data_IF_881843299990
#
_entry.id   IF_881843299990
#
_cell.length_a   1.000
_cell.length_b   1.000
_cell.length_c   1.000
_cell.angle_alpha   90.00
_cell.angle_beta   90.00
_cell.angle_gamma   90.00
#
_symmetry.space_group_name_H-M   'P 1'
#
loop_
_entity.id
_entity.type
_entity.pdbx_description
1 polymer ?
#
# COMPACT_ATOMS: atom_id res chain seq x y z
N UNK A 1 -16.03 -2.12 -1.96
CA UNK A 1 -14.29 -2.99 -2.44
C UNK A 1 -14.99 -3.86 -3.46
N UNK A 2 -14.84 -4.76 -3.16
CA UNK A 2 -15.19 -5.65 -4.38
C UNK A 2 -16.66 -5.46 -5.59
N UNK A 3 -17.35 -5.10 -4.97
CA UNK A 3 -18.84 -4.79 -5.85
C UNK A 3 -18.12 -3.34 -7.10
N UNK A 4 -17.55 -2.42 -6.52
CA UNK A 4 -16.90 -1.53 -6.69
C UNK A 4 -15.48 -1.89 -7.76
N UNK A 5 -15.18 -2.74 -7.50
CA UNK A 5 -14.45 -3.81 -9.02
C UNK A 5 -15.24 -3.81 -10.36
N UNK A 6 -16.00 -4.71 -9.96
CA UNK A 6 -17.45 -4.95 -10.81
C UNK A 6 -17.53 -3.60 -12.17
N UNK A 7 -18.20 -2.76 -10.85
CA UNK A 7 -18.30 -1.56 -11.39
C UNK A 7 -17.21 -0.69 -12.01
N UNK A 8 -16.12 -0.89 -11.68
CA UNK A 8 -15.00 -0.14 -12.29
C UNK A 8 -14.50 -0.96 -14.21
N UNK A 9 -15.00 -2.46 -13.39
CA UNK A 9 -14.75 -3.19 -14.82
C UNK A 9 -15.67 -2.92 -16.03
N UNK A 10 -16.93 -2.41 -15.56
CA UNK A 10 -18.31 -2.18 -16.64
C UNK A 10 -18.08 -0.78 -16.81
N UNK A 11 -17.49 -0.15 -16.18
CA UNK A 11 -16.98 1.67 -16.46
C UNK A 11 -16.30 1.19 -17.35
N UNK A 12 -15.22 0.49 -18.30
CA UNK A 12 -14.04 0.32 -19.04
C UNK A 12 -14.99 -0.13 -20.01
N UNK A 13 -15.99 -0.92 -20.01
CA UNK A 13 -16.51 -1.74 -21.14
C UNK A 13 -17.72 -1.10 -21.39
N UNK A 14 -18.54 0.27 -20.40
CA UNK A 14 -19.11 1.24 -21.19
C UNK A 14 -18.60 2.38 -22.12
N UNK A 15 -17.23 2.37 -21.82
CA UNK A 15 -16.55 4.34 -22.26
C UNK A 15 -17.00 4.35 -23.32
N UNK A 16 -16.88 5.78 -24.04
CA UNK A 16 -16.92 6.23 -25.09
C UNK A 16 -16.04 5.81 -26.14
N UNK A 17 -15.97 5.20 -27.68
CA UNK A 17 -15.38 5.00 -28.37
C UNK A 17 -14.52 3.42 -28.61
N UNK A 18 -15.58 2.87 -28.00
CA UNK A 18 -15.43 0.97 -27.83
C UNK A 18 -16.07 0.87 -29.62
N UNK A 19 -15.56 -0.28 -29.34
CA UNK A 19 -15.67 -0.93 -30.97
C UNK A 19 -17.29 -1.32 -30.90
N UNK A 20 -17.94 -1.36 -32.28
CA UNK A 20 -19.10 -1.24 -32.04
C UNK A 20 -19.76 -2.33 -31.62
N UNK A 21 -19.58 -3.26 -32.14
CA UNK A 21 -20.49 -4.71 -31.44
C UNK A 21 -20.64 -4.67 -29.65
N UNK A 22 -19.23 -4.56 -29.34
CA UNK A 22 -18.87 -4.40 -27.77
C UNK A 22 -19.96 -3.05 -26.88
N UNK A 23 -20.16 -2.08 -28.13
CA UNK A 23 -20.46 -0.63 -27.41
C UNK A 23 -22.21 -1.03 -27.63
N UNK A 24 -22.78 -2.03 -28.23
CA UNK A 24 -24.03 -2.13 -28.39
C UNK A 24 -24.36 -3.68 -27.49
N UNK A 25 -23.65 -4.22 -26.97
CA UNK A 25 -23.77 -5.35 -26.25
C UNK A 25 -24.01 -5.07 -24.46
N UNK A 26 -25.02 -5.20 -24.13
CA UNK A 26 -25.42 -5.51 -22.64
C UNK A 26 -23.92 -5.78 -21.91
N UNK A 27 -23.38 -5.39 -20.51
CA UNK A 27 -22.85 -6.14 -19.62
C UNK A 27 -22.86 -6.49 -18.34
N UNK A 28 -23.12 -8.24 -18.36
CA UNK A 28 -23.74 -8.53 -16.96
C UNK A 28 -22.35 -8.54 -16.13
N UNK A 29 -23.11 -9.34 -14.61
CA UNK A 29 -22.47 -10.27 -13.84
C UNK A 29 -23.01 -11.14 -13.18
N UNK A 30 -23.21 -12.40 -13.65
CA UNK A 30 -23.99 -13.57 -13.65
C UNK A 30 -23.41 -14.58 -13.62
N UNK A 31 -23.88 -15.75 -12.64
CA UNK A 31 -23.12 -17.22 -13.32
C UNK A 31 -23.20 -17.53 -14.85
N UNK A 32 -22.32 -18.09 -15.27
CA UNK A 32 -22.87 -18.26 -16.85
C UNK A 32 -23.24 -20.19 -17.10
N UNK A 33 -24.11 -20.18 -16.35
CA UNK A 33 -24.90 -21.41 -16.50
C UNK A 33 -25.50 -21.61 -17.40
N UNK A 34 -26.48 -22.97 -17.82
CA UNK A 34 -26.93 -23.71 -18.73
C UNK A 34 -28.00 -23.15 -18.85
N UNK A 35 -28.57 -22.29 -17.72
CA UNK A 35 -30.03 -21.47 -17.54
C UNK A 35 -29.73 -20.49 -18.12
N UNK A 36 -28.31 -19.73 -18.29
CA UNK A 36 -28.45 -18.20 -18.41
C UNK A 36 -28.47 -17.96 -19.75
N UNK A 37 -29.90 -16.98 -20.37
CA UNK A 37 -29.95 -16.73 -21.70
C UNK A 37 -30.47 -15.51 -21.66
N UNK A 38 -29.41 -14.50 -21.85
CA UNK A 38 -29.69 -12.88 -22.19
C UNK A 38 -30.57 -12.88 -23.53
N UNK A 39 -31.56 -11.56 -23.20
CA UNK A 39 -31.98 -11.86 -24.52
C UNK A 39 -31.98 -10.60 -25.54
N UNK A 40 -30.71 -10.39 -25.26
CA UNK A 40 -29.92 -9.18 -26.11
C UNK A 40 -28.14 -9.76 -25.86
N UNK A 41 -28.01 -9.16 -26.99
CA UNK A 41 -26.02 -9.54 -26.86
C UNK A 41 -25.27 -8.89 -25.80
N UNK A 42 -24.49 -9.75 -25.43
CA UNK A 42 -24.54 -9.58 -23.85
C UNK A 42 -22.86 -10.16 -23.60
N UNK A 43 -21.97 -9.14 -22.80
CA UNK A 43 -20.94 -9.70 -22.58
C UNK A 43 -20.92 -9.85 -20.73
N UNK A 44 -20.74 -11.08 -20.13
CA UNK A 44 -20.79 -11.61 -18.98
C UNK A 44 -19.45 -11.75 -18.27
N UNK A 45 -19.49 -10.97 -16.96
CA UNK A 45 -18.19 -10.95 -16.21
C UNK A 45 -18.45 -12.03 -14.88
N UNK A 46 -17.97 -13.22 -14.81
CA UNK A 46 -18.24 -13.96 -13.65
C UNK A 46 -16.97 -14.19 -12.66
N UNK A 47 -16.87 -13.19 -11.39
CA UNK A 47 -16.21 -13.42 -10.37
C UNK A 47 -16.00 -14.95 -9.70
N UNK A 48 -14.70 -15.14 -10.39
CA UNK A 48 -14.77 -17.23 -9.78
C UNK A 48 -13.78 -17.79 -9.25
N UNK A 49 -13.47 -16.72 -8.75
CA UNK A 49 -11.74 -16.76 -8.15
C UNK A 49 -11.55 -15.83 -7.22
N UNK A 50 -10.81 -15.46 -5.95
CA UNK A 50 -10.49 -14.82 -5.43
C UNK A 50 -9.90 -14.87 -4.22
N UNK A 51 -8.19 -14.39 -4.68
CA UNK A 51 -7.14 -15.16 -4.05
C UNK A 51 -6.18 -13.65 -2.75
N UNK A 52 -5.73 -14.15 -2.26
CA UNK A 52 -4.75 -13.04 -1.75
C UNK A 52 -3.25 -13.37 -2.76
N UNK A 53 -2.98 -11.94 -3.18
CA UNK A 53 -1.61 -11.71 -3.82
C UNK A 53 -0.27 -11.82 -2.64
N UNK A 54 0.31 -12.98 -2.49
CA UNK A 54 1.25 -13.33 -1.18
C UNK A 54 2.74 -12.17 -1.44
N UNK A 55 2.69 -11.98 -3.56
CA UNK A 55 3.86 -11.51 -3.84
C UNK A 55 3.94 -10.57 -3.78
N UNK A 56 2.66 -9.86 -3.64
CA UNK A 56 2.66 -8.29 -3.51
C UNK A 56 2.76 -7.76 -1.74
N UNK A 57 2.43 -8.78 -1.23
CA UNK A 57 2.15 -8.71 0.48
C UNK A 57 3.36 -8.05 1.13
N UNK A 58 3.50 -6.51 1.20
CA UNK A 58 4.37 -5.97 2.07
C UNK A 58 3.62 -6.24 3.67
N UNK A 59 4.55 -6.75 4.87
CA UNK A 59 4.52 -7.58 6.13
C UNK A 59 4.71 -5.97 6.52
N UNK A 60 5.64 -5.20 5.73
CA UNK A 60 5.98 -4.13 6.87
C UNK A 60 4.80 -2.92 7.49
N UNK A 61 4.46 -2.86 8.44
CA UNK A 61 3.92 -1.53 9.11
C UNK A 61 4.00 -0.06 8.40
N UNK A 62 3.46 0.46 7.78
CA UNK A 62 3.41 1.99 7.35
C UNK A 62 3.26 2.94 8.12
N UNK A 63 4.69 3.63 9.23
CA UNK A 63 4.99 3.95 10.04
C UNK A 63 4.84 5.74 9.79
N UNK A 64 3.58 5.96 10.10
CA UNK A 64 3.27 7.66 9.83
C UNK A 64 3.86 8.82 10.96
N UNK A 65 4.71 8.95 11.41
CA UNK A 65 4.62 9.53 12.93
C UNK A 65 3.88 11.18 12.17
N UNK A 66 3.57 11.12 13.17
CA UNK A 66 2.73 12.67 13.13
C UNK A 66 2.72 13.47 14.81
N UNK A 67 3.82 13.83 14.87
CA UNK A 67 3.90 15.17 16.40
C UNK A 67 4.42 14.04 16.98
N UNK A 68 3.73 13.99 18.08
CA UNK A 68 3.83 13.25 19.21
C UNK A 68 3.06 11.13 19.52
N UNK A 69 2.74 11.54 18.49
CA UNK A 69 1.59 10.34 17.85
C UNK A 69 2.55 9.21 16.94
N UNK A 70 2.46 7.90 16.94
CA UNK A 70 2.93 7.30 15.40
C UNK A 70 1.53 6.43 15.07
N UNK A 71 1.49 6.28 14.35
CA UNK A 71 0.17 5.55 13.32
C UNK A 71 0.97 4.53 12.90
N UNK A 72 0.26 2.76 12.97
CA UNK A 72 0.71 2.10 12.92
C UNK A 72 -0.14 1.79 11.55
N UNK A 73 0.14 1.62 10.59
CA UNK A 73 -0.71 1.37 9.57
C UNK A 73 -0.33 -0.21 9.10
N UNK A 74 -0.89 -1.56 9.08
CA UNK A 74 -0.74 -2.43 8.45
C UNK A 74 -0.96 -2.56 7.15
N UNK A 75 0.01 -2.84 6.11
CA UNK A 75 -0.23 -3.17 4.43
C UNK A 75 -1.41 -3.91 4.47
N UNK A 76 -2.05 -3.19 3.68
CA UNK A 76 -3.55 -4.11 3.60
C UNK A 76 -3.27 -5.03 2.78
N UNK A 77 -4.06 -5.90 2.65
CA UNK A 77 -4.40 -7.42 1.88
C UNK A 77 -4.42 -6.68 0.42
N UNK A 78 -3.41 -7.76 -0.31
CA UNK A 78 -3.58 -7.98 -1.96
C UNK A 78 -4.21 -8.42 -2.44
N UNK A 79 -5.66 -8.32 -2.74
CA UNK A 79 -6.90 -9.36 -3.49
C UNK A 79 -6.68 -9.37 -4.45
N UNK A 80 -6.31 -10.18 -5.59
CA UNK A 80 -6.16 -10.86 -6.96
C UNK A 80 -7.91 -11.27 -7.08
N UNK A 81 -8.63 -10.65 -7.72
CA UNK A 81 -9.92 -10.90 -8.22
C UNK A 81 -10.26 -10.98 -9.56
N UNK A 82 -10.44 -12.69 -9.99
CA UNK A 82 -9.96 -12.96 -11.00
C UNK A 82 -11.87 -13.33 -11.83
N UNK A 83 -12.34 -12.44 -12.89
CA UNK A 83 -13.42 -12.84 -13.74
C UNK A 83 -13.10 -13.81 -14.90
N UNK A 84 -13.71 -14.26 -15.00
CA UNK A 84 -14.44 -15.24 -16.51
C UNK A 84 -15.06 -14.41 -17.21
N UNK A 85 -14.76 -14.08 -18.26
CA UNK A 85 -15.44 -13.15 -19.33
C UNK A 85 -16.24 -14.12 -20.38
N UNK A 86 -17.27 -13.88 -20.90
CA UNK A 86 -17.88 -14.67 -21.96
C UNK A 86 -18.79 -13.52 -22.97
N UNK A 87 -18.76 -14.44 -23.49
CA UNK A 87 -19.99 -13.36 -24.95
C UNK A 87 -20.96 -14.44 -25.48
N UNK A 88 -22.13 -13.24 -25.60
CA UNK A 88 -23.56 -14.20 -25.43
C UNK A 88 -24.42 -13.11 -26.30
N UNK A 89 -23.54 -13.37 -27.69
CA UNK A 89 -24.34 -12.97 -29.02
C UNK A 89 -25.80 -13.51 -29.31
N UNK A 90 -26.77 -12.66 -29.54
CA UNK A 90 -28.26 -12.95 -29.53
C UNK A 90 -28.70 -12.45 -31.20
N UNK A 91 -29.18 -13.31 -32.00
CA UNK A 91 -29.40 -13.55 -33.20
C UNK A 91 -28.51 -13.84 -34.43
N UNK A 92 -28.68 -13.48 -35.92
CA UNK A 92 -27.79 -13.51 -36.67
C UNK A 92 -27.39 -14.88 -37.46
N UNK A 93 -26.55 -14.43 -38.60
CA UNK A 93 -25.51 -16.26 -38.95
C UNK A 93 -24.54 -15.97 -38.12
N UNK A 94 -24.05 -16.99 -38.51
CA UNK A 94 -22.42 -17.46 -37.35
C UNK A 94 -22.48 -17.21 -36.25
N UNK A 95 -23.25 -17.34 -35.36
CA UNK A 95 -23.77 -16.92 -33.79
C UNK A 95 -21.78 -17.15 -33.02
N UNK A 96 -21.27 -17.86 -33.65
CA UNK A 96 -20.01 -18.65 -33.10
C UNK A 96 -18.87 -17.91 -33.18
N UNK A 97 -19.22 -17.15 -34.60
CA UNK A 97 -18.21 -16.41 -35.34
C UNK A 97 -18.03 -14.96 -34.67
N UNK A 98 -19.43 -14.60 -33.87
CA UNK A 98 -19.89 -13.27 -33.48
C UNK A 98 -19.31 -13.48 -32.20
N UNK A 99 -19.17 -14.71 -31.51
CA UNK A 99 -18.85 -14.79 -30.20
C UNK A 99 -17.09 -14.70 -29.78
N UNK A 100 -16.82 -15.34 -30.93
CA UNK A 100 -15.51 -14.74 -31.05
C UNK A 100 -14.65 -13.39 -31.16
N UNK A 101 -15.79 -12.58 -32.43
CA UNK A 101 -15.66 -11.40 -32.52
C UNK A 101 -15.76 -10.17 -31.41
N UNK A 102 -16.62 -10.27 -30.55
CA UNK A 102 -17.14 -9.65 -29.35
C UNK A 102 -15.59 -9.57 -28.03
N UNK A 103 -15.37 -11.17 -27.84
CA UNK A 103 -14.22 -11.40 -27.02
C UNK A 103 -12.70 -10.99 -27.29
N UNK A 104 -12.65 -10.64 -28.87
CA UNK A 104 -11.78 -9.94 -29.82
C UNK A 104 -12.03 -8.68 -29.14
N UNK A 105 -12.78 -7.80 -29.22
CA UNK A 105 -13.21 -6.80 -28.74
C UNK A 105 -12.60 -6.26 -27.22
N UNK A 106 -13.01 -7.24 -26.57
CA UNK A 106 -13.32 -7.31 -25.21
C UNK A 106 -11.34 -7.31 -25.13
N UNK A 107 -10.64 -8.14 -25.61
CA UNK A 107 -9.23 -8.32 -25.50
C UNK A 107 -8.95 -7.26 -25.90
N UNK A 108 -8.99 -5.74 -26.69
CA UNK A 108 -8.68 -4.94 -27.62
C UNK A 108 -8.69 -3.96 -26.27
N UNK A 109 -9.76 -3.80 -25.48
CA UNK A 109 -10.27 -3.08 -24.83
C UNK A 109 -9.38 -2.94 -23.84
N UNK A 110 -9.46 -4.62 -22.97
CA UNK A 110 -8.88 -4.27 -21.12
C UNK A 110 -7.17 -5.00 -21.65
N UNK A 111 -6.58 -5.19 -22.67
CA UNK A 111 -5.21 -5.42 -22.94
C UNK A 111 -4.54 -3.95 -23.10
N UNK A 112 -5.22 -2.59 -23.36
CA UNK A 112 -4.75 -1.28 -23.30
C UNK A 112 -4.40 -1.10 -21.81
N UNK A 113 -4.68 -1.42 -20.98
CA UNK A 113 -4.56 -1.43 -19.51
C UNK A 113 -3.73 -2.80 -18.74
N UNK A 114 -2.06 -2.23 -18.09
CA UNK A 114 -1.42 -2.80 -17.57
C UNK A 114 -2.22 -2.47 -15.85
N UNK A 115 -2.63 -1.25 -16.07
CA UNK A 115 -3.48 -0.37 -14.65
C UNK A 115 -4.70 -0.02 -15.05
N UNK A 116 -5.25 0.01 -13.98
CA UNK A 116 -6.71 0.99 -14.24
C UNK A 116 -6.46 1.75 -14.10
N UNK A 117 -7.15 2.75 -15.13
CA UNK A 117 -6.84 4.06 -14.81
C UNK A 117 -8.22 5.14 -13.92
N UNK A 118 -7.37 5.88 -12.86
CA UNK A 118 -8.31 5.94 -11.70
C UNK A 118 -9.65 7.15 -12.29
N UNK A 119 -9.98 7.66 -13.56
CA UNK A 119 -10.87 8.00 -13.89
C UNK A 119 -12.00 7.30 -14.22
N UNK A 120 -11.54 5.47 -14.24
CA UNK A 120 -12.51 4.67 -14.36
C UNK A 120 -12.81 3.72 -12.78
N UNK A 121 -12.37 3.72 -12.14
CA UNK A 121 -12.42 3.59 -10.85
C UNK A 121 -13.82 4.22 -10.21
N UNK A 122 -14.46 3.35 -9.33
CA UNK A 122 -15.62 3.49 -9.22
C UNK A 122 -15.82 3.23 -7.49
N UNK A 123 -16.13 3.38 -6.54
CA UNK A 123 -16.35 3.61 -5.22
C UNK A 123 -15.26 4.26 -4.39
N UNK A 124 -15.13 3.08 -3.59
CA UNK A 124 -13.85 2.87 -2.55
C UNK A 124 -12.40 2.83 -3.66
N UNK A 125 -12.26 2.32 -4.58
CA UNK A 125 -11.29 2.03 -5.79
C UNK A 125 -10.57 3.83 -6.35
N UNK A 126 -11.47 4.38 -5.93
CA UNK A 126 -10.51 5.99 -6.40
C UNK A 126 -9.85 6.37 -5.66
N UNK A 127 -9.56 6.37 -4.48
CA UNK A 127 -9.01 6.87 -3.71
C UNK A 127 -7.77 5.77 -3.23
N UNK A 128 -7.66 4.50 -3.47
CA UNK A 128 -7.10 2.96 -3.50
C UNK A 128 -5.29 3.44 -3.48
N UNK A 129 -4.48 3.28 -2.82
CA UNK A 129 -3.25 3.04 -3.27
C UNK A 129 -2.65 1.82 -2.59
N UNK A 130 -2.03 0.87 -3.17
CA UNK A 130 -1.51 1.53 -5.05
C UNK A 130 -2.53 1.21 -5.64
N UNK A 131 -2.67 1.29 -7.44
CA UNK A 131 -3.16 1.47 -8.42
C UNK A 131 -3.74 0.08 -8.80
N UNK A 132 -4.69 0.10 -9.30
CA UNK A 132 -4.98 -1.62 -9.86
C UNK A 132 -4.72 -2.17 -10.67
N UNK A 133 -3.38 -2.86 -10.54
CA UNK A 133 -3.31 -3.53 -11.83
C UNK A 133 -4.10 -4.52 -12.63
N UNK A 134 -4.19 -4.64 -13.42
CA UNK A 134 -5.00 -5.58 -14.30
C UNK A 134 -4.25 -5.95 -15.57
N UNK A 135 -4.83 -7.36 -15.37
CA UNK A 135 -3.83 -8.39 -15.99
C UNK A 135 -5.27 -9.59 -16.96
N UNK A 136 -4.87 -9.52 -18.46
CA UNK A 136 -5.81 -10.20 -19.31
C UNK A 136 -5.08 -11.52 -19.75
N UNK A 137 -5.95 -12.15 -19.66
CA UNK A 137 -5.19 -13.86 -20.54
C UNK A 137 -4.08 -14.35 -20.01
N UNK A 138 -3.69 -14.34 -18.43
CA UNK A 138 -2.58 -14.88 -17.84
C UNK A 138 -2.20 -16.01 -18.10
N UNK A 139 -1.35 -16.51 -18.31
CA UNK A 139 -0.64 -17.87 -18.26
C UNK A 139 -1.49 -18.89 -17.37
N UNK A 140 -1.18 -18.60 -16.30
CA UNK A 140 -1.26 -18.88 -15.29
C UNK A 140 -3.51 -19.12 -14.89
N UNK A 141 -3.80 -19.42 -16.10
CA UNK A 141 -5.31 -18.72 -16.38
C UNK A 141 -6.35 -20.06 -15.75
N UNK A 142 -7.57 -20.57 -16.06
CA UNK A 142 -8.33 -21.43 -15.70
C UNK A 142 -7.79 -22.75 -16.16
N UNK A 143 -7.43 -22.97 -14.79
CA UNK A 143 -6.24 -24.19 -15.04
C UNK A 143 -7.30 -25.45 -15.72
N UNK A 144 -8.09 -25.41 -15.52
CA UNK A 144 -9.21 -26.44 -15.89
C UNK A 144 -10.34 -26.55 -16.60
N UNK A 145 -10.26 -26.13 -17.85
CA UNK A 145 -11.50 -25.71 -18.46
C UNK A 145 -12.74 -26.37 -18.60
N UNK A 146 -12.72 -27.28 -18.80
CA UNK A 146 -13.76 -28.02 -19.24
C UNK A 146 -14.44 -29.19 -17.68
N UNK A 147 -13.34 -29.12 -16.73
CA UNK A 147 -14.08 -29.38 -15.63
C UNK A 147 -15.06 -28.18 -15.12
N UNK A 148 -14.44 -26.93 -15.11
CA UNK A 148 -14.89 -25.72 -14.81
C UNK A 148 -16.75 -25.52 -15.59
N UNK A 149 -16.46 -25.72 -16.38
CA UNK A 149 -17.88 -25.56 -17.69
C UNK A 149 -18.23 -26.82 -17.09
N UNK A 150 -18.26 -27.92 -17.21
CA UNK A 150 -18.84 -28.94 -16.76
C UNK A 150 -19.62 -29.15 -15.29
N UNK A 151 -19.15 -28.11 -14.08
CA UNK A 151 -19.06 -28.21 -13.21
C UNK A 151 -20.55 -26.79 -13.25
N UNK A 152 -20.48 -26.35 -14.26
CA UNK A 152 -21.49 -24.96 -14.17
C UNK A 152 -22.66 -26.08 -15.24
N UNK A 153 -22.56 -27.17 -15.21
CA UNK A 153 -23.58 -27.84 -16.37
C UNK A 153 -23.65 -27.19 -17.80
N UNK A 154 -23.02 -26.71 -18.27
CA UNK A 154 -22.88 -25.57 -19.16
C UNK A 154 -21.85 -26.47 -20.35
N UNK A 155 -21.90 -26.72 -21.77
CA UNK A 155 -21.38 -26.88 -22.65
C UNK A 155 -19.75 -25.74 -22.15
N UNK A 156 -18.55 -26.75 -22.60
CA UNK A 156 -17.48 -25.71 -23.13
C UNK A 156 -17.70 -24.67 -24.06
N UNK A 157 -17.25 -22.81 -23.50
CA UNK A 157 -17.58 -22.07 -24.29
C UNK A 157 -16.26 -21.29 -24.37
N UNK A 158 -15.92 -20.29 -25.43
CA UNK A 158 -14.97 -19.73 -25.59
C UNK A 158 -14.93 -18.47 -24.11
N UNK A 159 -13.71 -18.12 -23.50
CA UNK A 159 -14.33 -17.46 -22.68
C UNK A 159 -12.30 -17.18 -22.32
N UNK A 160 -12.71 -15.92 -21.76
CA UNK A 160 -11.29 -14.82 -21.23
C UNK A 160 -11.34 -15.05 -19.89
N UNK A 161 -10.00 -14.62 -19.49
CA UNK A 161 -9.30 -14.64 -17.98
C UNK A 161 -9.01 -12.96 -17.50
N UNK A 162 -9.59 -12.27 -16.70
CA UNK A 162 -9.58 -10.58 -16.21
C UNK A 162 -9.23 -10.74 -14.83
N UNK A 163 -8.45 -10.39 -14.39
CA UNK A 163 -7.83 -10.29 -13.07
C UNK A 163 -6.85 -8.79 -12.70
N UNK A 164 -7.85 -8.57 -11.57
CA UNK A 164 -7.44 -7.14 -11.06
C UNK A 164 -7.17 -7.15 -9.61
N UNK A 165 -6.11 -6.12 -9.11
CA UNK A 165 -5.45 -6.55 -8.07
C UNK A 165 -6.19 -5.64 -6.88
N UNK A 166 -6.82 -5.78 -6.12
CA UNK A 166 -7.41 -4.18 -4.83
C UNK A 166 -6.61 -4.90 -3.83
N UNK A 167 -7.00 -3.27 -2.74
CA UNK A 167 -6.09 -3.20 -1.76
C UNK A 167 -7.56 -3.28 -0.57
N UNK A 168 -7.70 -4.55 0.30
CA UNK A 168 -8.67 -4.31 1.19
C UNK A 168 -8.17 -4.34 2.37
N UNK A 169 -8.10 -2.93 3.71
CA UNK A 169 -7.94 -2.56 4.64
C UNK A 169 -8.78 -3.52 5.83
N UNK A 170 -8.03 -4.38 6.57
CA UNK A 170 -8.76 -5.34 7.28
C UNK A 170 -8.78 -5.60 8.96
N UNK A 171 -7.75 -3.90 9.27
CA UNK A 171 -7.14 -3.32 10.57
C UNK A 171 -7.28 -2.12 10.49
N UNK A 172 -7.90 -1.73 11.43
CA UNK A 172 -7.85 0.15 11.25
C UNK A 172 -6.31 0.11 12.39
N UNK A 173 -6.10 2.05 11.46
CA UNK A 173 -4.66 2.29 12.04
C UNK A 173 -4.57 2.17 13.66
N UNK A 174 -3.44 1.77 14.13
CA UNK A 174 -3.03 1.42 15.43
C UNK A 174 -2.51 3.04 15.73
N UNK A 175 -3.08 4.12 16.46
CA UNK A 175 -2.51 5.54 16.75
C UNK A 175 -1.64 5.10 18.49
N UNK A 176 -0.20 4.77 18.47
CA UNK A 176 0.34 4.65 19.50
C UNK A 176 1.15 5.99 19.95
N UNK A 177 1.14 6.44 21.18
CA UNK A 177 2.19 7.43 21.68
C UNK A 177 3.50 7.50 21.40
N UNK A 178 4.27 8.56 20.68
CA UNK A 178 5.78 7.76 20.40
C UNK A 178 6.79 7.66 21.44
N UNK A 179 7.28 6.38 21.62
CA UNK A 179 7.91 6.89 22.69
C UNK A 179 9.52 6.98 22.24
N UNK A 180 10.00 8.30 23.28
CA UNK A 180 10.95 9.01 23.33
C UNK A 180 12.57 8.70 24.28
N UNK A 181 11.85 7.37 25.48
CA UNK A 181 12.85 7.11 26.15
C UNK A 181 12.89 5.53 26.33
N UNK A 182 13.65 5.25 26.08
CA UNK A 182 13.50 3.39 27.10
C UNK A 182 14.50 3.12 27.63
N UNK A 183 14.64 2.56 29.09
CA UNK A 183 15.81 2.40 30.32
C UNK A 183 15.78 0.69 30.13
N UNK A 184 17.24 0.67 29.46
CA UNK A 184 17.47 -0.48 29.27
C UNK A 184 18.48 -1.19 31.14
N UNK A 185 18.01 -2.05 31.31
CA UNK A 185 18.53 -2.37 32.69
C UNK A 185 19.55 -3.46 32.22
N UNK A 186 20.72 -3.42 32.40
CA UNK A 186 21.94 -4.73 32.44
C UNK A 186 22.76 -4.38 33.47
N UNK A 187 22.64 -5.54 34.63
CA UNK A 187 23.21 -5.50 35.57
C UNK A 187 24.16 -4.04 36.04
N UNK A 188 23.64 -2.91 36.61
CA UNK A 188 24.42 -1.54 36.48
C UNK A 188 23.35 -0.92 35.74
N UNK A 189 22.89 0.36 36.56
CA UNK A 189 22.15 1.27 35.83
C UNK A 189 22.81 1.97 34.76
N UNK A 190 22.51 2.03 33.68
CA UNK A 190 22.86 2.92 32.62
C UNK A 190 21.72 3.73 31.69
N UNK A 191 21.78 4.43 31.37
CA UNK A 191 20.77 5.31 30.38
C UNK A 191 21.39 6.01 28.80
N UNK A 192 20.77 5.94 28.33
CA UNK A 192 20.67 6.65 27.02
C UNK A 192 20.27 8.38 27.34
N UNK A 193 20.93 9.31 26.70
CA UNK A 193 20.52 10.69 27.15
C UNK A 193 20.69 10.90 25.28
N UNK A 194 19.85 11.66 25.19
CA UNK A 194 19.41 12.46 23.32
C UNK A 194 18.72 13.92 23.92
N UNK A 195 19.25 14.66 22.67
CA UNK A 195 19.36 16.48 23.44
C UNK A 195 19.23 17.20 21.80
N UNK A 196 18.66 18.24 21.38
CA UNK A 196 18.69 18.87 20.90
C UNK A 196 19.66 19.65 21.03
N UNK A 197 20.32 20.64 20.12
CA UNK A 197 21.08 21.59 20.49
C UNK A 197 21.31 22.79 19.07
N UNK A 198 20.59 23.81 19.49
CA UNK A 198 20.12 25.11 19.16
C UNK A 198 21.49 26.08 18.91
N UNK A 199 20.59 27.10 18.29
CA UNK A 199 21.93 28.42 18.27
C UNK A 199 20.65 29.71 18.99
N UNK A 200 21.41 30.71 19.30
CA UNK A 200 20.70 31.38 19.37
C UNK A 200 19.60 32.09 18.86
N UNK A 201 19.30 31.86 17.34
CA UNK A 201 18.29 32.31 17.02
C UNK A 201 17.45 30.72 16.76
N UNK A 202 17.18 29.84 17.81
CA UNK A 202 16.52 28.60 17.70
C UNK A 202 16.93 27.58 16.32
N UNK A 203 17.66 28.04 15.82
CA UNK A 203 18.10 27.03 14.44
C UNK A 203 19.12 25.85 15.16
N UNK A 204 18.62 24.62 14.52
CA UNK A 204 19.76 23.27 14.89
C UNK A 204 21.07 23.44 13.97
N UNK A 205 22.02 23.26 15.48
CA UNK A 205 23.50 23.21 14.79
C UNK A 205 24.02 21.97 14.34
N UNK A 206 24.12 21.99 13.49
CA UNK A 206 25.16 21.07 12.29
C UNK A 206 26.25 20.75 12.96
N UNK A 207 26.63 18.93 12.71
CA UNK A 207 28.39 18.63 13.17
C UNK A 207 28.83 19.06 14.25
N UNK A 208 28.05 19.89 15.27
CA UNK A 208 28.68 20.00 16.64
C UNK A 208 29.20 18.86 17.82
N UNK A 209 30.40 18.52 17.61
CA UNK A 209 30.63 17.54 18.35
C UNK A 209 30.44 17.83 20.36
N UNK A 210 29.73 16.84 20.32
CA UNK A 210 29.43 16.38 21.98
C UNK A 210 30.13 15.55 22.59
N UNK A 211 30.60 15.77 23.93
CA UNK A 211 31.54 14.74 24.75
C UNK A 211 31.28 14.79 26.27
N UNK A 212 31.06 13.76 26.98
CA UNK A 212 31.15 13.51 28.10
C UNK A 212 32.44 13.24 28.80
N UNK A 213 33.62 13.89 29.00
CA UNK A 213 35.01 14.05 29.17
C UNK A 213 35.10 12.89 30.55
N UNK A 214 34.39 12.72 31.21
CA UNK A 214 34.37 11.84 32.57
C UNK A 214 34.05 9.83 31.91
N UNK A 215 33.61 10.12 30.95
CA UNK A 215 33.03 9.15 30.28
C UNK A 215 33.90 8.20 29.57
N UNK A 216 34.87 9.42 28.78
CA UNK A 216 35.61 9.19 27.23
C UNK A 216 34.29 9.08 25.95
N UNK A 217 32.80 9.36 26.04
CA UNK A 217 31.91 9.20 25.75
C UNK A 217 31.74 10.68 24.28
N UNK A 218 31.69 10.34 23.28
CA UNK A 218 32.07 11.63 22.19
C UNK A 218 30.35 10.72 21.14
N UNK A 219 29.92 11.89 20.60
CA UNK A 219 29.12 12.00 19.70
C UNK A 219 29.24 13.53 18.68
N UNK A 220 28.37 13.42 17.28
CA UNK A 220 28.17 14.62 16.46
C UNK A 220 26.33 15.23 16.38
N UNK A 221 26.18 16.29 15.96
CA UNK A 221 24.46 16.27 16.05
C UNK A 221 24.37 15.99 14.63
N UNK A 222 23.06 15.35 14.20
CA UNK A 222 22.91 15.45 12.95
C UNK A 222 22.57 17.21 12.40
N UNK A 223 21.73 16.89 11.00
CA UNK A 223 20.95 17.71 10.40
C UNK A 223 19.63 18.86 11.27
N UNK A 224 19.83 18.10 11.98
CA UNK A 224 18.45 18.31 13.08
C UNK A 224 18.93 19.03 14.27
N UNK A 225 19.92 19.12 14.43
CA UNK A 225 20.79 20.13 15.56
C UNK A 225 20.70 18.34 16.83
N UNK A 226 20.23 16.89 16.40
CA UNK A 226 20.00 16.01 17.28
C UNK A 226 21.34 15.60 17.87
N UNK A 227 21.34 15.14 19.03
CA UNK A 227 22.71 14.32 19.31
C UNK A 227 22.42 12.95 20.18
N UNK A 228 22.90 11.73 20.60
CA UNK A 228 22.86 10.71 21.32
C UNK A 228 24.10 10.05 22.23
N UNK A 229 23.95 10.05 23.10
CA UNK A 229 25.47 9.54 24.13
C UNK A 229 24.49 8.40 24.87
N UNK A 230 25.41 7.21 25.13
CA UNK A 230 24.41 5.81 25.50
C UNK A 230 25.61 5.05 26.58
N UNK A 231 24.56 4.37 27.27
CA UNK A 231 25.92 3.38 28.54
C UNK A 231 26.15 4.72 29.58
N UNK A 232 25.42 5.52 29.67
CA UNK A 232 25.76 6.62 30.98
C UNK A 232 25.37 5.95 32.02
N UNK A 233 26.03 6.05 33.33
CA UNK A 233 25.29 5.48 34.91
C UNK A 233 24.64 7.22 35.10
N UNK A 234 24.01 6.46 36.52
CA UNK A 234 23.30 7.75 37.27
C UNK A 234 24.59 8.79 37.81
N UNK A 235 24.32 9.83 37.64
CA UNK A 235 25.22 10.70 38.33
C UNK A 235 25.11 12.17 37.48
N UNK A 236 26.30 13.30 38.04
CA UNK A 236 26.18 14.36 37.42
C UNK A 236 27.36 14.76 36.22
N UNK A 237 27.29 15.01 35.44
CA UNK A 237 28.70 15.08 34.01
C UNK A 237 28.75 15.76 33.32
N UNK A 238 29.62 16.40 33.12
CA UNK A 238 29.98 17.88 31.93
C UNK A 238 29.24 17.69 30.45
N UNK A 239 28.80 17.74 29.70
CA UNK A 239 28.52 18.02 28.72
C UNK A 239 29.33 19.05 27.73
N UNK A 240 30.37 18.47 27.41
CA UNK A 240 31.33 19.90 26.47
C UNK A 240 30.87 19.46 24.79
N UNK A 241 30.40 21.13 24.33
CA UNK A 241 29.45 21.36 22.95
C UNK A 241 30.35 21.65 22.64
N UNK A 242 31.09 21.52 21.24
CA UNK A 242 32.28 21.75 20.43
C UNK A 242 31.25 21.98 19.23
N UNK A 243 31.17 23.60 18.88
CA UNK A 243 30.44 23.89 17.70
C UNK A 243 31.26 23.97 16.63
N UNK A 244 31.11 23.87 14.83
CA UNK A 244 32.51 23.31 13.98
C UNK A 244 32.78 25.31 13.69
N UNK A 245 31.79 26.22 14.07
CA UNK A 245 32.10 27.57 13.91
C UNK A 245 31.90 28.50 15.51
N UNK A 246 31.27 27.97 16.20
CA UNK A 246 31.69 28.86 17.95
C UNK A 246 32.53 28.47 18.75
N UNK A 247 32.70 29.56 19.72
CA UNK A 247 33.48 28.81 21.26
C UNK A 247 32.82 27.17 21.71
N UNK A 248 33.68 26.63 22.42
CA UNK A 248 33.09 25.14 23.10
C UNK A 248 32.28 25.51 24.47
N UNK A 249 31.60 24.79 24.71
CA UNK A 249 30.74 25.64 25.76
C UNK A 249 30.34 24.34 26.58
N UNK A 250 30.55 24.38 27.90
CA UNK A 250 30.23 23.21 28.90
C UNK A 250 29.30 23.57 29.64
N UNK A 251 28.54 22.17 29.64
CA UNK A 251 27.13 22.27 30.19
C UNK A 251 27.11 21.43 31.38
N UNK A 252 26.84 21.94 32.76
CA UNK A 252 26.53 20.64 33.87
C UNK A 252 25.21 20.06 33.41
N UNK A 253 24.93 18.74 33.59
CA UNK A 253 24.27 17.95 32.91
C UNK A 253 23.58 16.94 34.63
N UNK A 254 22.71 16.18 34.60
CA UNK A 254 22.23 15.21 35.95
C UNK A 254 21.75 14.52 34.90
N UNK A 255 22.20 12.86 35.21
CA UNK A 255 21.50 11.69 34.55
C UNK A 255 20.68 10.75 35.90
N UNK A 256 19.57 10.93 35.72
CA UNK A 256 18.41 10.95 34.83
C UNK A 256 18.22 12.28 34.93
N UNK A 257 17.85 13.31 33.51
CA UNK A 257 17.00 14.19 33.70
C UNK A 257 16.07 14.46 34.29
N UNK A 258 15.36 15.74 35.02
CA UNK A 258 14.04 15.86 35.43
C UNK A 258 12.76 16.51 35.11
N UNK A 259 13.38 16.93 33.95
CA UNK A 259 12.53 17.17 32.35
C UNK A 259 12.60 16.57 31.11
N UNK A 260 11.68 16.23 30.05
CA UNK A 260 11.94 15.97 29.18
C UNK A 260 13.14 17.12 28.06
N UNK A 261 13.23 18.20 28.61
CA UNK A 261 14.54 19.12 27.25
C UNK A 261 15.46 19.00 28.63
N UNK A 262 15.87 18.62 29.29
CA UNK A 262 17.07 18.65 30.45
C UNK A 262 18.61 18.39 29.69
N UNK A 263 18.10 17.92 28.30
CA UNK A 263 19.36 17.52 27.73
C UNK A 263 19.58 18.81 26.11
N UNK A 264 18.00 19.78 26.58
CA UNK A 264 18.41 20.34 25.17
C UNK A 264 18.94 21.08 24.93
N UNK A 265 19.90 21.81 24.53
CA UNK A 265 20.84 22.90 24.81
C UNK A 265 21.01 24.24 24.08
N UNK A 266 20.86 25.13 24.22
CA UNK A 266 20.94 26.85 23.44
C UNK A 266 22.18 27.50 23.57
N UNK A 267 22.58 27.52 22.85
CA UNK A 267 24.32 27.80 22.04
C UNK A 267 24.44 29.48 22.52
#
# INVERSE_FOLDING_TARGET
>A
MIRDLSQTLQALLTQPGLPPDLAAAQILFDRPTGQFNPQQTAIDLFLYDIRENLELRNSEFDLDRLNTQANLRPAPMRLACTYLVTAWPVGGAEVILQEHRLLSQVLQVFGRYGVIPEAFCQGSLREQKPAVPLLVTAIDGLKNPAEFWSALGTPLRASLTVSATISLETIAPLTFPLTTSHKIGLDGESFQIGGKITNAANEPVLNAAIAIPERNLTTTTNGEGRYRLGAIPSGSYTLQIRPPNAPSRNVAITVPGIRNDSYNIRL
#
